data_IF_330735553132
#
_entry.id   IF_330735553132
#
_cell.length_a   1.000
_cell.length_b   1.000
_cell.length_c   1.000
_cell.angle_alpha   90.00
_cell.angle_beta   90.00
_cell.angle_gamma   90.00
#
_symmetry.space_group_name_H-M   'P 1'
#
loop_
_entity.id
_entity.type
_entity.pdbx_description
1 polymer ?
#
# COMPACT_ATOMS: atom_id res chain seq x y z
N UNK A 1 -7.55 -12.51 4.26
CA UNK A 1 -8.00 -11.89 5.51
C UNK A 1 -9.10 -11.19 5.86
N UNK A 2 -8.73 -9.85 5.52
CA UNK A 2 -9.70 -8.72 5.94
C UNK A 2 -10.86 -8.93 5.64
N UNK A 3 -10.57 -8.60 4.54
CA UNK A 3 -12.23 -8.71 3.34
C UNK A 3 -12.83 -9.94 3.77
N UNK A 4 -12.41 -11.24 4.18
CA UNK A 4 -12.86 -12.74 4.81
C UNK A 4 -13.92 -12.01 5.93
N UNK A 5 -13.06 -11.50 6.96
CA UNK A 5 -13.68 -11.07 7.95
C UNK A 5 -14.61 -10.08 7.80
N UNK A 6 -14.95 -8.97 7.14
CA UNK A 6 -15.83 -7.85 7.30
C UNK A 6 -17.34 -8.93 5.98
N UNK A 7 -16.91 -9.84 4.97
CA UNK A 7 -17.63 -10.40 4.69
C UNK A 7 -18.68 -11.17 5.65
N UNK A 8 -17.83 -12.57 6.52
CA UNK A 8 -18.66 -12.65 7.48
C UNK A 8 -19.38 -11.78 8.62
N UNK A 9 -18.95 -10.86 8.72
CA UNK A 9 -19.51 -10.24 9.46
C UNK A 9 -21.53 -9.40 9.21
N UNK A 10 -20.92 -9.19 7.80
CA UNK A 10 -21.51 -8.53 7.31
C UNK A 10 -22.91 -9.59 6.61
N UNK A 11 -22.76 -10.73 7.02
CA UNK A 11 -23.87 -11.97 6.81
C UNK A 11 -25.60 -11.39 7.04
N UNK A 12 -25.36 -10.98 8.58
CA UNK A 12 -26.77 -10.66 8.48
C UNK A 12 -27.30 -9.03 8.25
N UNK A 13 -26.28 -8.68 7.53
CA UNK A 13 -27.36 -7.38 6.71
C UNK A 13 -26.27 -6.30 7.75
N UNK A 14 -25.73 -6.07 8.43
CA UNK A 14 -25.42 -5.27 8.99
C UNK A 14 -25.21 -4.32 8.92
N UNK A 15 -24.26 -4.06 7.67
CA UNK A 15 -24.22 -2.63 7.19
C UNK A 15 -25.16 -1.71 6.19
N UNK A 16 -25.00 -0.84 6.97
CA UNK A 16 -25.88 0.44 6.03
C UNK A 16 -24.93 1.11 4.81
N UNK A 17 -24.84 0.69 3.94
CA UNK A 17 -24.17 1.30 2.42
C UNK A 17 -24.70 3.09 2.38
N UNK A 18 -24.38 3.79 2.96
CA UNK A 18 -25.03 5.45 2.57
C UNK A 18 -25.16 5.40 1.65
N UNK A 19 -25.23 5.36 0.01
CA UNK A 19 -25.17 5.32 -0.87
C UNK A 19 -24.22 6.12 -1.72
N UNK A 20 -23.43 6.54 -1.07
CA UNK A 20 -22.06 7.77 -1.25
C UNK A 20 -21.10 7.14 -1.90
N UNK A 21 -20.77 6.29 -1.87
CA UNK A 21 -19.52 5.03 -2.50
C UNK A 21 -18.39 5.65 -1.88
N UNK A 22 -18.22 6.46 -0.93
CA UNK A 22 -17.28 6.73 -0.59
C UNK A 22 -16.34 5.84 0.43
N UNK A 23 -17.32 5.04 0.56
CA UNK A 23 -16.18 3.67 1.26
C UNK A 23 -16.46 3.73 2.74
N UNK A 24 -17.51 4.16 3.38
CA UNK A 24 -18.09 5.01 4.69
C UNK A 24 -18.95 4.07 5.06
N UNK A 25 -18.81 2.87 5.82
CA UNK A 25 -20.34 1.73 6.34
C UNK A 25 -20.80 2.39 7.71
N UNK A 26 -22.07 2.53 7.63
CA UNK A 26 -22.70 2.72 8.82
C UNK A 26 -22.99 1.23 9.60
N UNK A 27 -22.14 1.40 10.86
CA UNK A 27 -22.77 0.05 11.53
C UNK A 27 -23.34 0.86 13.15
N UNK A 28 -24.41 0.30 13.44
CA UNK A 28 -25.03 0.61 14.22
C UNK A 28 -25.72 2.15 14.78
N UNK A 29 -25.62 2.50 13.45
CA UNK A 29 -25.72 4.12 13.35
C UNK A 29 -24.28 5.22 13.02
N UNK A 30 -23.32 4.45 13.21
CA UNK A 30 -22.25 5.33 13.57
C UNK A 30 -21.46 4.81 11.87
N UNK A 31 -20.54 5.84 11.50
CA UNK A 31 -19.78 5.77 10.64
C UNK A 31 -18.32 5.08 10.61
N UNK A 32 -17.96 4.39 10.02
CA UNK A 32 -16.63 3.29 10.01
C UNK A 32 -16.12 3.11 8.64
N UNK A 33 -14.85 3.13 8.55
CA UNK A 33 -14.00 3.15 7.33
C UNK A 33 -12.96 2.05 7.47
N UNK A 34 -12.12 1.87 6.30
CA UNK A 34 -11.38 1.06 6.37
C UNK A 34 -10.73 0.22 7.61
N UNK A 35 -9.86 0.44 7.88
CA UNK A 35 -9.32 -0.83 9.36
C UNK A 35 -10.57 -0.51 10.47
N UNK A 36 -11.39 0.45 10.45
CA UNK A 36 -12.00 0.89 11.65
C UNK A 36 -13.48 -0.35 11.59
N UNK A 37 -13.78 -0.79 10.08
CA UNK A 37 -15.10 -1.66 9.75
C UNK A 37 -14.30 -3.04 10.41
N UNK A 38 -12.80 -3.42 9.99
CA UNK A 38 -12.37 -4.88 10.56
C UNK A 38 -12.07 -4.59 11.91
N UNK A 39 -11.47 -3.58 12.73
CA UNK A 39 -11.52 -3.47 14.27
C UNK A 39 -13.55 -3.69 14.93
N UNK A 40 -13.81 -3.33 14.48
CA UNK A 40 -15.79 -3.62 14.61
C UNK A 40 -16.03 -4.87 14.63
N UNK A 41 -15.69 -5.79 13.30
CA UNK A 41 -15.83 -6.78 12.90
C UNK A 41 -15.76 -7.63 14.09
N UNK A 42 -13.96 -7.78 14.26
CA UNK A 42 -13.24 -8.45 15.66
C UNK A 42 -13.80 -8.11 17.02
N UNK A 43 -14.31 -7.09 16.78
CA UNK A 43 -14.87 -6.88 18.47
C UNK A 43 -15.80 -7.15 18.93
N UNK A 44 -16.75 -7.58 17.63
CA UNK A 44 -17.82 -8.50 18.07
C UNK A 44 -17.85 -10.03 18.89
N UNK A 45 -16.97 -10.38 18.37
CA UNK A 45 -16.44 -12.13 18.16
C UNK A 45 -15.45 -12.43 19.53
N UNK A 46 -14.20 -11.33 19.60
CA UNK A 46 -12.84 -11.34 20.30
C UNK A 46 -12.91 -9.94 21.09
N UNK A 47 -12.74 -10.62 22.79
CA UNK A 47 -13.06 -9.26 23.60
C UNK A 47 -11.31 -8.71 23.64
N UNK A 48 -11.38 -7.83 23.91
CA UNK A 48 -9.83 -6.82 23.58
C UNK A 48 -9.35 -6.74 22.36
N UNK A 49 -9.91 -7.26 21.36
CA UNK A 49 -9.22 -7.17 19.96
C UNK A 49 -8.97 -5.86 19.54
N UNK A 50 -9.37 -4.84 19.87
CA UNK A 50 -9.14 -3.49 19.56
C UNK A 50 -7.86 -2.93 20.24
N UNK A 51 -7.40 -3.39 21.41
CA UNK A 51 -6.29 -2.92 21.51
C UNK A 51 -5.26 -3.91 21.20
N UNK A 52 -5.37 -5.38 20.12
CA UNK A 52 -4.15 -5.83 20.00
C UNK A 52 -4.39 -5.48 18.44
N UNK A 53 -5.24 -5.35 17.77
CA UNK A 53 -5.26 -4.65 16.16
C UNK A 53 -5.03 -3.20 16.19
N UNK A 54 -5.14 -2.17 17.32
CA UNK A 54 -4.51 -1.31 16.94
C UNK A 54 -2.94 -1.10 17.15
N UNK A 55 -2.03 -1.70 17.92
CA UNK A 55 -0.98 -2.33 18.36
C UNK A 55 -0.62 -2.91 16.75
N UNK A 56 -1.10 -3.87 16.47
CA UNK A 56 -0.88 -4.73 15.10
C UNK A 56 -0.41 -3.76 13.90
N UNK A 57 -1.63 -2.87 14.10
CA UNK A 57 -1.90 -1.63 12.81
C UNK A 57 -0.64 -0.82 12.94
N UNK A 58 -0.22 -0.10 14.13
CA UNK A 58 0.75 0.87 14.91
C UNK A 58 2.14 0.13 14.10
N UNK A 59 2.31 -1.07 14.25
CA UNK A 59 3.77 -2.01 14.03
C UNK A 59 3.68 -1.87 12.88
N UNK A 60 2.80 -2.57 11.93
CA UNK A 60 2.89 -3.08 11.01
C UNK A 60 3.11 -1.23 9.93
N UNK A 61 2.47 -0.15 10.24
CA UNK A 61 2.74 1.35 9.60
C UNK A 61 3.79 1.83 9.46
N UNK A 62 4.54 1.24 11.08
CA UNK A 62 5.36 1.71 10.79
C UNK A 62 6.96 0.80 10.17
N UNK A 63 6.88 -0.66 10.19
CA UNK A 63 7.78 -1.36 9.50
C UNK A 63 7.68 -0.95 7.92
N UNK A 64 6.52 -0.50 7.60
CA UNK A 64 6.49 -0.35 6.27
C UNK A 64 6.83 0.70 5.50
N UNK A 65 6.56 2.11 6.44
CA UNK A 65 7.60 3.01 6.50
C UNK A 65 8.98 2.89 6.69
N UNK A 66 9.15 2.28 7.01
CA UNK A 66 10.74 2.03 7.47
C UNK A 66 11.11 1.28 6.04
N UNK A 67 10.76 0.11 5.62
CA UNK A 67 11.01 -0.44 4.62
C UNK A 67 10.87 0.07 3.06
N UNK A 68 9.85 0.71 2.78
CA UNK A 68 9.55 2.09 1.52
C UNK A 68 10.59 3.47 1.55
N UNK A 69 11.08 3.46 2.63
CA UNK A 69 11.96 4.89 3.03
C UNK A 69 13.24 3.98 2.75
N UNK A 70 13.25 2.97 2.88
CA UNK A 70 14.87 2.23 2.17
C UNK A 70 14.89 1.62 0.66
N UNK A 71 13.86 1.69 0.23
CA UNK A 71 13.70 1.54 -1.18
C UNK A 71 13.92 2.61 -2.22
N UNK A 72 13.16 3.62 -1.62
CA UNK A 72 13.16 5.12 -1.81
C UNK A 72 14.23 5.42 -1.98
N UNK A 73 14.88 5.19 -0.63
CA UNK A 73 16.70 5.94 -1.18
C UNK A 73 17.58 5.44 -1.78
N UNK A 74 17.40 3.69 -1.98
CA UNK A 74 18.12 3.05 -3.10
C UNK A 74 18.07 3.93 -4.13
N UNK A 75 16.84 3.64 -4.60
CA UNK A 75 16.32 4.16 -5.64
C UNK A 75 16.98 5.92 -6.11
N UNK A 76 16.96 6.71 -5.21
CA UNK A 76 17.58 8.15 -4.79
C UNK A 76 18.69 7.85 -5.47
N UNK A 77 19.71 7.20 -4.67
CA UNK A 77 21.17 7.17 -4.80
C UNK A 77 21.41 7.01 -6.14
N UNK A 78 20.54 5.43 -6.86
CA UNK A 78 20.97 5.34 -8.01
C UNK A 78 20.66 6.63 -9.21
N UNK A 79 19.92 7.30 -8.89
CA UNK A 79 19.79 8.51 -9.62
C UNK A 79 20.74 9.60 -9.40
N UNK A 80 20.66 9.90 -8.17
CA UNK A 80 21.66 11.24 -8.13
C UNK A 80 23.14 11.05 -6.63
N UNK A 81 23.33 9.88 -6.97
CA UNK A 81 24.41 9.21 -6.35
C UNK A 81 24.41 9.07 -5.05
N UNK A 82 25.59 8.58 -4.66
CA UNK A 82 26.06 8.22 -3.50
C UNK A 82 26.84 9.11 -2.78
N UNK A 83 25.75 10.36 -1.88
CA UNK A 83 26.36 11.42 -1.18
C UNK A 83 25.78 11.58 0.22
N UNK A 84 26.39 12.34 1.07
CA UNK A 84 25.67 12.44 2.25
C UNK A 84 24.79 12.92 2.04
N UNK A 85 24.76 14.18 1.68
CA UNK A 85 24.05 15.75 0.96
C UNK A 85 22.55 14.91 0.66
N UNK A 86 22.79 13.75 -0.15
CA UNK A 86 21.72 13.29 -0.98
C UNK A 86 20.82 12.30 -0.11
N UNK A 87 22.08 11.88 0.58
CA UNK A 87 20.69 10.74 1.73
C UNK A 87 19.80 11.59 2.38
N UNK A 88 20.62 12.42 2.84
CA UNK A 88 20.21 13.98 3.97
C UNK A 88 18.78 14.03 3.64
N UNK A 89 18.58 15.13 2.42
CA UNK A 89 17.78 15.50 1.50
C UNK A 89 16.57 14.11 0.77
N UNK A 90 17.09 13.26 0.68
CA UNK A 90 16.53 12.40 0.58
C UNK A 90 14.97 12.03 2.14
N UNK A 91 15.74 12.07 2.85
CA UNK A 91 15.18 11.58 4.52
C UNK A 91 14.48 12.76 4.98
N UNK A 92 14.69 14.05 4.54
CA UNK A 92 14.15 15.21 5.20
C UNK A 92 12.48 14.97 3.70
N UNK A 93 12.99 15.24 2.69
CA UNK A 93 11.70 15.35 2.07
C UNK A 93 10.44 13.81 2.79
N UNK A 94 11.15 12.61 2.50
CA UNK A 94 10.51 11.36 3.00
C UNK A 94 9.84 12.09 4.50
N UNK A 95 9.81 12.88 5.04
CA UNK A 95 9.60 12.77 6.64
C UNK A 95 8.34 14.18 6.06
N UNK A 96 8.80 14.63 5.38
CA UNK A 96 7.53 16.10 4.72
C UNK A 96 6.79 15.49 4.39
N UNK A 97 6.85 14.55 3.44
CA UNK A 97 5.82 14.06 2.78
C UNK A 97 5.03 13.14 4.02
N UNK A 98 5.86 12.28 4.83
CA UNK A 98 4.65 11.65 5.90
C UNK A 98 4.00 12.72 6.75
N UNK A 99 4.39 13.47 7.10
CA UNK A 99 3.83 14.66 7.72
C UNK A 99 2.15 15.47 6.96
N UNK A 100 2.59 15.83 5.42
CA UNK A 100 1.76 16.20 4.50
C UNK A 100 0.95 14.74 4.75
N UNK A 101 0.88 13.09 4.30
CA UNK A 101 0.13 12.37 3.97
C UNK A 101 -0.95 12.48 5.51
N UNK A 102 -0.03 12.44 6.76
CA UNK A 102 -1.19 12.41 7.73
C UNK A 102 -1.96 13.31 8.20
N UNK A 103 -1.80 14.96 7.23
CA UNK A 103 -2.89 15.82 7.04
C UNK A 103 -3.96 15.71 5.86
N UNK A 104 -3.40 14.83 5.52
CA UNK A 104 -4.49 14.89 4.26
C UNK A 104 -5.79 13.57 4.18
N UNK A 105 -6.88 14.09 3.94
CA UNK A 105 -7.92 12.82 4.03
C UNK A 105 -7.85 12.11 2.77
N UNK A 106 -8.15 10.43 3.24
CA UNK A 106 -7.89 9.43 2.81
C UNK A 106 -8.01 9.25 1.46
N UNK A 107 -9.16 10.18 0.94
CA UNK A 107 -9.82 9.84 -0.33
C UNK A 107 -8.85 10.94 -1.34
N UNK A 108 -8.30 12.22 -1.10
CA UNK A 108 -6.92 12.52 -1.55
C UNK A 108 -5.62 11.20 -1.77
N UNK A 109 -5.22 10.82 -0.42
CA UNK A 109 -4.51 9.84 -0.48
C UNK A 109 -4.15 8.56 -1.30
N UNK A 110 -5.92 8.16 -1.97
CA UNK A 110 -5.95 7.08 -2.75
C UNK A 110 -5.92 7.63 -3.48
N UNK A 111 -6.11 8.50 -4.35
CA UNK A 111 -6.32 9.48 -5.90
C UNK A 111 -4.61 9.68 -5.86
N UNK A 112 -4.26 10.08 -5.40
CA UNK A 112 -2.55 10.24 -5.64
C UNK A 112 -1.97 9.33 -5.65
N UNK A 113 -1.89 8.18 -4.84
CA UNK A 113 -1.40 7.00 -4.78
C UNK A 113 -1.79 6.34 -5.84
N UNK A 114 -2.91 6.19 -6.57
CA UNK A 114 -3.07 5.58 -7.73
C UNK A 114 -2.75 6.31 -8.94
N UNK A 115 -2.57 7.22 -8.58
CA UNK A 115 -1.75 8.58 -10.07
C UNK A 115 -0.51 8.20 -10.31
N UNK A 116 -0.08 7.79 -8.97
CA UNK A 116 1.66 7.24 -8.73
C UNK A 116 2.21 5.88 -9.56
N UNK A 117 1.22 5.43 -9.10
CA UNK A 117 1.01 3.57 -9.81
C UNK A 117 0.77 3.70 -11.02
N UNK A 118 0.15 4.75 -11.72
CA UNK A 118 0.23 4.87 -13.41
C UNK A 118 1.14 5.34 -13.65
N UNK A 119 1.51 6.63 -13.28
CA UNK A 119 2.76 7.06 -13.75
C UNK A 119 4.15 6.62 -14.04
N UNK A 120 4.00 5.30 -13.03
CA UNK A 120 5.35 4.11 -12.91
C UNK A 120 5.15 3.04 -14.23
N UNK A 121 3.90 3.09 -14.49
CA UNK A 121 3.75 2.31 -16.33
C UNK A 121 4.98 2.76 -17.26
N UNK A 122 4.76 4.08 -17.36
CA UNK A 122 5.46 4.77 -18.20
C UNK A 122 7.48 4.29 -17.86
N UNK A 123 7.87 4.60 -17.11
CA UNK A 123 9.50 3.85 -17.07
C UNK A 123 9.83 2.24 -17.15
N UNK A 124 8.56 1.61 -16.79
CA UNK A 124 8.75 0.55 -16.48
C UNK A 124 8.80 0.08 -17.85
N UNK A 125 7.64 0.85 -18.81
CA UNK A 125 7.24 0.53 -20.43
C UNK A 125 8.57 0.69 -21.33
N UNK A 126 9.49 1.16 -20.25
CA UNK A 126 10.41 1.37 -21.27
C UNK A 126 11.55 0.85 -21.11
N UNK A 127 12.20 0.70 -19.61
CA UNK A 127 12.55 -0.39 -19.69
C UNK A 127 12.59 -1.78 -19.79
N UNK A 128 11.08 -2.23 -20.13
CA UNK A 128 11.12 -3.87 -20.75
C UNK A 128 11.44 -3.37 -22.42
N UNK A 129 11.10 -2.43 -22.95
CA UNK A 129 11.40 -2.44 -24.44
C UNK A 129 12.88 -2.78 -24.58
N UNK A 130 14.03 -1.86 -23.71
CA UNK A 130 15.24 -2.29 -23.96
C UNK A 130 15.66 -3.36 -23.41
N UNK A 131 14.87 -3.99 -22.69
CA UNK A 131 15.03 -5.88 -21.87
C UNK A 131 14.55 -6.63 -22.90
N UNK A 132 13.57 -6.35 -23.80
CA UNK A 132 12.72 -7.10 -24.05
C UNK A 132 13.75 -8.77 -25.42
N UNK A 133 14.61 -7.85 -26.20
CA UNK A 133 15.89 -8.27 -26.75
C UNK A 133 16.16 -9.45 -26.08
N UNK A 134 17.14 -9.03 -24.66
CA UNK A 134 17.58 -9.93 -23.64
C UNK A 134 16.90 -11.32 -23.36
N UNK A 135 15.61 -10.50 -23.03
CA UNK A 135 14.53 -11.76 -22.34
C UNK A 135 14.31 -12.85 -23.73
N UNK A 136 14.41 -12.38 -24.54
CA UNK A 136 14.10 -13.40 -25.41
C UNK A 136 14.38 -14.04 -25.98
N UNK A 137 16.30 -13.69 -25.73
CA UNK A 137 17.17 -14.53 -25.72
C UNK A 137 17.71 -15.12 -24.88
N UNK A 138 17.12 -15.09 -23.52
CA UNK A 138 17.05 -16.25 -22.17
C UNK A 138 16.21 -17.24 -22.16
N UNK A 139 14.94 -16.90 -22.96
CA UNK A 139 13.98 -17.77 -22.80
C UNK A 139 14.03 -19.01 -24.21
N UNK A 140 14.69 -18.43 -25.41
CA UNK A 140 15.36 -19.53 -26.19
C UNK A 140 16.23 -19.90 -25.85
N UNK A 141 17.41 -19.80 -25.01
CA UNK A 141 18.15 -20.97 -24.35
C UNK A 141 17.54 -21.31 -22.98
N UNK A 142 16.57 -21.27 -22.19
CA UNK A 142 16.07 -21.78 -21.25
C UNK A 142 14.87 -23.16 -22.11
N UNK A 143 14.00 -22.72 -22.98
CA UNK A 143 13.58 -23.51 -23.98
C UNK A 143 14.42 -25.11 -24.58
N UNK A 144 15.78 -24.37 -25.03
CA UNK A 144 16.91 -25.21 -25.93
C UNK A 144 17.01 -26.36 -24.51
N UNK A 145 17.21 -25.55 -23.80
CA UNK A 145 17.72 -26.89 -22.06
C UNK A 145 16.76 -27.96 -21.97
N UNK A 146 15.73 -27.47 -21.70
CA UNK A 146 14.50 -27.96 -21.73
C UNK A 146 14.10 -29.63 -22.61
N UNK A 147 14.26 -28.85 -24.01
CA UNK A 147 14.11 -29.92 -25.22
C UNK A 147 15.33 -31.10 -24.82
N UNK A 148 16.38 -30.74 -24.65
CA UNK A 148 17.64 -31.62 -24.67
C UNK A 148 17.56 -32.77 -23.56
#
# INVERSE_FOLDING_TARGET
MTALVIVIYNIGGVFDYGGDGTGVVLIDGMPYEGAGITSKAFANYIPYSNIFLTIAVVLFAVSTMISWSYYGLQSWKFLFGRGQVMDLTYKFLFLVFIIVGAAASMDSIWAFSDAMIFAMVFPNMVGLYFLFPEVKQQLKRYLKAIKS
#
